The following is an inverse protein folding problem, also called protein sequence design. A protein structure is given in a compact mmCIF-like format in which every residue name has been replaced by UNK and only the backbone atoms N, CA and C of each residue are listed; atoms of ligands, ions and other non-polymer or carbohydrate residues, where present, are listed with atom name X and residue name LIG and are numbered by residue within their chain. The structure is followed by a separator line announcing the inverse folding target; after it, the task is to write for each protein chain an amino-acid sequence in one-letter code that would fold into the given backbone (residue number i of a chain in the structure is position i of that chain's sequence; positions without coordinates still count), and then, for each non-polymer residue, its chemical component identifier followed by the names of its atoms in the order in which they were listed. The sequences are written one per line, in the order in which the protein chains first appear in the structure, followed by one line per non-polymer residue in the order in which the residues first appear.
data_IF_884545074198
#
_entry.id   IF_884545074198
#
_cell.length_a   1.000
_cell.length_b   1.000
_cell.length_c   1.000
_cell.angle_alpha   90.00
_cell.angle_beta   90.00
_cell.angle_gamma   90.00
#
_symmetry.space_group_name_H-M   'P 1'
#
loop_
_entity.id
_entity.type
_entity.pdbx_description
1 polymer ?
#
# COMPACT_ATOMS: atom_id res chain seq x y z
N UNK A 1 46.79 -38.95 10.47
CA UNK A 1 46.73 -38.78 9.01
C UNK A 1 45.93 -37.10 8.61
N UNK A 2 46.87 -36.47 7.82
CA UNK A 2 45.90 -35.41 7.00
C UNK A 2 46.37 -36.03 6.08
N UNK A 3 44.76 -35.85 5.61
CA UNK A 3 44.25 -35.83 4.22
C UNK A 3 44.58 -34.44 3.34
N UNK A 4 45.61 -34.40 2.47
CA UNK A 4 46.18 -33.18 1.59
C UNK A 4 45.19 -33.51 0.66
N UNK A 5 44.20 -32.68 0.41
CA UNK A 5 43.47 -32.14 -0.72
C UNK A 5 44.18 -31.61 -1.86
N UNK A 6 44.01 -32.32 -2.86
CA UNK A 6 44.68 -31.93 -4.27
C UNK A 6 43.73 -31.53 -4.94
N UNK A 7 44.16 -30.14 -4.98
CA UNK A 7 42.83 -29.40 -5.59
C UNK A 7 43.81 -28.64 -7.17
N UNK A 8 42.79 -29.84 -8.22
CA UNK A 8 43.05 -29.56 -9.67
C UNK A 8 42.82 -28.07 -10.36
N UNK A 9 43.72 -27.71 -10.85
CA UNK A 9 43.88 -26.25 -11.33
C UNK A 9 42.55 -25.87 -12.27
N UNK A 10 41.79 -24.80 -12.18
CA UNK A 10 41.45 -24.19 -13.22
C UNK A 10 39.40 -23.56 -13.23
N UNK A 11 38.98 -25.60 -13.27
CA UNK A 11 37.71 -25.36 -13.46
C UNK A 11 36.57 -25.19 -12.52
N UNK A 12 36.85 -25.93 -11.48
CA UNK A 12 36.15 -25.74 -10.60
C UNK A 12 36.09 -24.70 -9.52
N UNK A 13 36.59 -23.80 -9.22
CA UNK A 13 36.44 -22.56 -8.89
C UNK A 13 35.46 -21.75 -9.50
N UNK A 14 35.29 -21.49 -10.55
CA UNK A 14 34.78 -20.56 -11.31
C UNK A 14 33.21 -21.06 -11.33
N UNK A 15 33.03 -22.29 -11.30
CA UNK A 15 31.36 -22.71 -10.82
C UNK A 15 31.07 -22.61 -9.67
N UNK A 16 31.60 -22.37 -8.61
CA UNK A 16 31.51 -21.81 -7.66
C UNK A 16 31.26 -20.70 -6.95
N UNK A 17 31.54 -19.97 -7.80
CA UNK A 17 31.66 -18.41 -8.37
C UNK A 17 30.63 -17.84 -8.48
N UNK A 18 29.94 -18.78 -9.98
CA UNK A 18 28.93 -18.23 -10.84
C UNK A 18 27.99 -18.67 -10.01
N UNK A 19 27.73 -19.76 -9.20
CA UNK A 19 26.59 -19.85 -8.36
C UNK A 19 26.47 -18.66 -7.22
N UNK A 20 27.20 -18.05 -6.82
CA UNK A 20 27.14 -17.36 -5.83
C UNK A 20 26.13 -16.21 -6.51
N UNK A 21 26.70 -15.23 -7.57
CA UNK A 21 26.18 -14.50 -8.63
C UNK A 21 24.91 -14.76 -8.96
N UNK A 22 24.46 -15.85 -8.97
CA UNK A 22 22.93 -16.21 -9.56
C UNK A 22 22.09 -15.98 -7.97
N UNK A 23 22.69 -16.28 -6.71
CA UNK A 23 21.35 -15.95 -5.64
C UNK A 23 21.86 -14.24 -5.25
N UNK A 24 22.35 -13.58 -5.65
CA UNK A 24 22.22 -12.06 -5.56
C UNK A 24 21.05 -11.30 -6.61
N UNK A 25 20.23 -12.06 -7.49
CA UNK A 25 19.41 -11.50 -8.02
C UNK A 25 17.88 -11.71 -6.89
N UNK A 26 17.74 -12.24 -5.82
CA UNK A 26 16.50 -12.20 -4.99
C UNK A 26 16.52 -10.70 -5.08
N UNK A 27 16.60 -9.69 -5.94
CA UNK A 27 15.48 -8.61 -5.84
C UNK A 27 14.37 -8.91 -4.58
N UNK A 28 14.20 -9.03 -3.66
CA UNK A 28 12.71 -9.23 -2.83
C UNK A 28 11.56 -8.38 -3.39
N UNK A 29 11.13 -8.30 -4.70
CA UNK A 29 10.04 -7.30 -4.93
C UNK A 29 9.31 -8.30 -4.13
N UNK A 30 9.62 -7.47 -2.90
CA UNK A 30 8.19 -7.89 -1.88
C UNK A 30 7.23 -6.35 -2.44
N UNK A 31 6.56 -6.55 -3.47
CA UNK A 31 5.67 -5.55 -3.38
C UNK A 31 4.86 -5.51 -1.99
N UNK A 32 5.53 -4.41 -1.29
CA UNK A 32 5.23 -4.40 0.36
C UNK A 32 3.29 -4.22 0.01
N UNK A 33 2.80 -5.67 1.03
CA UNK A 33 1.12 -5.47 1.01
C UNK A 33 0.90 -3.80 0.99
N UNK A 34 0.06 -3.19 0.50
CA UNK A 34 -0.48 -1.91 0.18
C UNK A 34 -1.26 -1.89 1.90
N UNK A 35 -0.36 -1.14 2.21
CA UNK A 35 -1.42 -1.08 4.09
C UNK A 35 -3.00 -0.89 3.73
N UNK A 36 -3.56 -1.63 4.41
CA UNK A 36 -5.40 -1.24 4.83
C UNK A 36 -5.11 0.34 4.33
N UNK A 37 -4.83 1.02 4.85
CA UNK A 37 -5.16 2.78 4.91
C UNK A 37 -4.59 3.04 3.24
N UNK A 38 -3.59 2.68 3.05
CA UNK A 38 -3.30 2.85 0.92
C UNK A 38 -4.77 2.44 0.30
N UNK A 39 -5.62 1.24 0.93
CA UNK A 39 -6.40 0.70 0.13
C UNK A 39 -7.89 1.58 0.56
N UNK A 40 -8.28 1.98 1.54
CA UNK A 40 -8.49 3.21 2.07
C UNK A 40 -9.01 4.09 1.28
N UNK A 41 -7.74 4.84 1.16
CA UNK A 41 -7.49 6.16 0.71
C UNK A 41 -7.90 5.80 -1.00
N UNK A 42 -7.56 4.75 -1.74
CA UNK A 42 -7.67 4.69 -3.13
C UNK A 42 -9.37 4.52 -3.19
N UNK A 43 -10.00 3.56 -2.30
CA UNK A 43 -11.43 3.75 -2.24
C UNK A 43 -12.02 5.02 -2.09
N UNK A 44 -11.51 5.98 -1.16
CA UNK A 44 -12.10 7.38 -1.12
C UNK A 44 -12.18 8.12 -2.13
N UNK A 45 -11.04 8.42 -3.03
CA UNK A 45 -10.56 8.92 -4.01
C UNK A 45 -11.49 8.71 -5.41
N UNK A 46 -11.28 7.33 -6.03
CA UNK A 46 -12.35 6.64 -6.82
C UNK A 46 -14.05 7.20 -6.36
N UNK A 47 -14.10 7.22 -4.71
CA UNK A 47 -15.65 7.34 -4.89
C UNK A 47 -16.03 8.69 -4.98
N UNK A 48 -15.27 9.92 -4.39
CA UNK A 48 -15.63 11.30 -3.97
C UNK A 48 -15.04 11.92 -5.73
N UNK A 49 -14.30 11.23 -6.91
CA UNK A 49 -14.26 11.46 -7.69
C UNK A 49 -13.19 12.84 -7.60
N UNK A 50 -12.99 13.42 -8.81
CA UNK A 50 -12.03 14.48 -8.50
C UNK A 50 -12.58 15.94 -8.42
N UNK A 51 -13.61 15.58 -8.02
CA UNK A 51 -14.76 16.86 -8.21
C UNK A 51 -15.46 17.14 -6.90
N UNK A 52 -14.89 17.36 -6.03
CA UNK A 52 -15.65 18.10 -4.85
C UNK A 52 -14.26 17.60 -3.61
N UNK A 53 -13.69 16.77 -3.61
CA UNK A 53 -12.60 16.75 -2.26
C UNK A 53 -11.70 17.41 -2.87
N UNK A 54 -11.65 18.40 -1.27
CA UNK A 54 -10.48 19.45 -1.22
C UNK A 54 -9.25 18.77 -0.26
N UNK A 55 -9.42 17.77 0.53
CA UNK A 55 -8.27 17.08 1.48
C UNK A 55 -9.28 15.76 2.00
N UNK A 56 -7.98 14.94 2.21
CA UNK A 56 -8.62 13.48 3.11
C UNK A 56 -7.71 12.74 3.66
N UNK A 57 -7.45 12.09 4.97
CA UNK A 57 -6.63 11.54 5.87
C UNK A 57 -7.23 10.88 6.24
N UNK A 58 -6.29 9.49 6.23
CA UNK A 58 -6.91 8.13 6.49
C UNK A 58 -5.73 7.73 7.98
N UNK A 59 -5.98 7.55 9.03
CA UNK A 59 -5.74 6.62 10.68
C UNK A 59 -6.16 5.60 10.53
N UNK A 60 -4.91 4.88 10.05
CA UNK A 60 -5.08 3.27 9.86
C UNK A 60 -5.27 2.59 11.11
N UNK A 61 -4.83 3.37 12.40
CA UNK A 61 -4.46 2.30 13.81
C UNK A 61 -6.04 2.87 14.91
N UNK A 62 -6.68 3.98 14.41
CA UNK A 62 -8.17 4.65 14.89
C UNK A 62 -9.07 3.82 14.30
N UNK A 63 -8.57 3.94 12.82
CA UNK A 63 -10.06 3.26 11.63
C UNK A 63 -10.55 4.98 11.76
N UNK A 64 -10.08 6.27 11.12
CA UNK A 64 -10.70 7.26 11.08
C UNK A 64 -10.62 7.69 9.59
N UNK A 65 -11.30 8.15 8.67
CA UNK A 65 -11.06 8.70 7.54
C UNK A 65 -12.20 10.20 7.64
N UNK A 66 -11.41 11.34 7.87
CA UNK A 66 -10.91 12.38 7.53
C UNK A 66 -11.00 13.39 6.16
N UNK A 67 -12.49 13.35 5.95
CA UNK A 67 -12.57 14.25 4.25
C UNK A 67 -13.14 15.51 3.93
N UNK A 68 -12.36 16.46 3.82
CA UNK A 68 -13.07 17.96 3.35
C UNK A 68 -13.40 17.94 2.06
N UNK A 69 -14.71 18.45 1.84
CA UNK A 69 -15.54 18.30 0.61
C UNK A 69 -16.90 19.65 0.73
N UNK A 70 -16.87 20.22 -0.27
CA UNK A 70 -18.07 20.55 -0.81
C UNK A 70 -19.69 20.17 -0.74
N UNK A 71 -20.45 20.86 0.45
CA UNK A 71 -21.78 19.93 0.18
C UNK A 71 -21.85 18.73 1.54
N UNK A 72 -23.40 18.09 1.50
CA UNK A 72 -23.56 17.01 2.16
C UNK A 72 -24.14 15.75 1.54
N UNK A 73 -22.84 15.25 2.05
CA UNK A 73 -23.31 13.68 1.49
C UNK A 73 -23.05 12.58 1.98
N UNK A 74 -24.30 12.36 3.18
CA UNK A 74 -24.36 11.35 4.05
C UNK A 74 -24.32 10.30 3.32
N UNK A 75 -24.70 9.99 2.05
CA UNK A 75 -24.47 8.71 1.29
C UNK A 75 -23.21 8.02 1.11
N UNK A 76 -22.21 9.27 0.61
CA UNK A 76 -20.52 8.46 0.64
C UNK A 76 -20.47 8.49 1.31
N UNK A 77 -20.57 8.29 2.96
CA UNK A 77 -20.07 7.53 3.89
C UNK A 77 -20.25 6.25 3.80
N UNK A 78 -21.71 5.94 3.52
CA UNK A 78 -22.50 4.62 3.77
C UNK A 78 -21.63 3.55 2.26
N UNK A 79 -21.56 4.63 1.01
CA UNK A 79 -21.20 4.08 0.22
C UNK A 79 -19.30 3.42 0.46
N UNK A 80 -19.35 4.56 0.71
CA UNK A 80 -17.43 4.19 1.27
C UNK A 80 -17.48 2.73 2.00
N UNK A 81 -17.88 2.94 3.26
CA UNK A 81 -17.60 1.90 4.05
C UNK A 81 -18.77 0.45 3.56
N UNK A 82 -19.57 0.49 2.42
CA UNK A 82 -19.83 -0.73 1.34
C UNK A 82 -18.79 -1.55 0.48
N UNK A 83 -18.06 -0.38 -0.09
CA UNK A 83 -17.07 -0.95 -0.64
C UNK A 83 -15.82 -1.95 -0.36
N UNK A 84 -15.39 -0.39 1.21
CA UNK A 84 -14.62 -1.27 1.95
C UNK A 84 -15.16 -2.74 2.77
N UNK A 85 -16.30 -3.12 2.55
CA UNK A 85 -16.79 -4.24 2.84
C UNK A 85 -16.33 -5.08 2.10
N UNK A 86 -17.12 -5.14 0.65
CA UNK A 86 -16.50 -6.05 -0.62
C UNK A 86 -14.84 -6.12 -0.93
N UNK A 87 -14.33 -5.27 -0.18
CA UNK A 87 -12.78 -5.67 -0.05
C UNK A 87 -12.23 -6.40 1.26
N UNK A 88 -13.19 -7.24 1.68
CA UNK A 88 -12.83 -7.40 3.34
C UNK A 88 -11.92 -6.70 4.05
N UNK A 89 -12.21 -5.28 3.94
CA UNK A 89 -12.01 -4.28 5.00
C UNK A 89 -12.95 -4.18 5.78
N UNK A 90 -12.59 -3.99 7.27
CA UNK A 90 -13.50 -3.27 8.45
C UNK A 90 -13.66 -1.80 7.96
N UNK A 91 -15.49 -1.70 8.57
CA UNK A 91 -15.61 -0.12 8.32
C UNK A 91 -15.05 0.91 9.10
N UNK A 92 -14.20 2.05 8.00
CA UNK A 92 -14.29 2.81 9.02
C UNK A 92 -14.52 4.06 9.53
N UNK A 93 -14.49 4.84 10.26
CA UNK A 93 -15.42 6.10 10.90
C UNK A 93 -15.36 6.91 9.93
N UNK A 94 -16.08 7.60 9.18
CA UNK A 94 -15.84 8.76 8.33
C UNK A 94 -16.58 9.92 8.85
N UNK A 95 -15.63 11.33 8.76
CA UNK A 95 -15.93 12.07 9.19
C UNK A 95 -15.90 13.09 8.31
N UNK A 96 -16.83 13.95 7.92
CA UNK A 96 -16.80 14.91 6.79
C UNK A 96 -16.73 16.21 7.04
N UNK A 97 -16.74 17.41 7.29
CA UNK A 97 -15.93 18.70 7.16
C UNK A 97 -16.59 19.20 6.00
N UNK A 98 -17.42 20.63 5.85
CA UNK A 98 -17.57 20.93 5.01
C UNK A 98 -17.15 22.40 4.96
N UNK A 99 -16.45 23.00 3.42
CA UNK A 99 -15.53 23.50 3.46
C UNK A 99 -16.45 24.49 2.67
N UNK A 100 -17.12 25.50 3.48
CA UNK A 100 -18.30 26.86 2.35
C UNK A 100 -17.22 27.61 1.82
N UNK A 101 -17.17 27.55 0.01
CA UNK A 101 -16.94 27.97 -0.60
C UNK A 101 -16.37 29.37 -0.30
N UNK A 102 -15.36 30.30 0.18
CA UNK A 102 -15.45 31.74 0.41
C UNK A 102 -15.27 32.22 -1.26
N UNK A 103 -15.89 32.82 -1.70
CA UNK A 103 -15.90 33.19 -2.94
C UNK A 103 -15.00 34.85 -2.53
N UNK A 104 -13.50 34.57 -3.25
CA UNK A 104 -12.98 36.14 -3.51
C UNK A 104 -13.56 36.93 -4.16
#
# INVERSE_FOLDING_TARGET
MREVIKIKKGKELFVLLFSLALLCSCQNNKEEAKSEGSKVMDTVQNMVGKKGLRGATVDDKTKIVDLEMAGNENKLKEEINTQLKNQNIKPYTINVSQTSITPF
#
